data_IF_586209878333
#
_entry.id   IF_586209878333
#
_cell.length_a   1.000
_cell.length_b   1.000
_cell.length_c   1.000
_cell.angle_alpha   90.00
_cell.angle_beta   90.00
_cell.angle_gamma   90.00
#
_symmetry.space_group_name_H-M   'P 1'
#
loop_
_entity.id
_entity.type
_entity.pdbx_description
1 polymer ?
#
# COMPACT_ATOMS: atom_id res chain seq x y z
N UNK A 1 -5.20 4.07 23.75
CA UNK A 1 -5.37 3.77 24.72
C UNK A 1 -5.66 2.64 25.51
N UNK A 2 -6.06 1.35 25.67
CA UNK A 2 -7.30 0.86 26.19
C UNK A 2 -6.78 0.89 27.69
N UNK A 3 -8.19 1.06 28.49
CA UNK A 3 -7.81 0.89 30.04
C UNK A 3 -7.55 0.05 31.10
N UNK A 4 -7.14 -1.01 30.55
CA UNK A 4 -6.73 -2.57 30.75
C UNK A 4 -5.57 -2.28 30.62
N UNK A 5 -4.93 -2.33 29.51
CA UNK A 5 -3.45 -1.53 29.21
C UNK A 5 -2.78 -0.79 30.23
N UNK A 6 -3.15 0.33 30.25
CA UNK A 6 -2.74 1.64 31.49
C UNK A 6 -3.16 0.99 32.79
N UNK A 7 -3.99 0.36 33.50
CA UNK A 7 -3.93 -0.47 34.63
C UNK A 7 -3.18 -1.74 35.02
N UNK A 8 -2.93 -2.65 33.60
CA UNK A 8 -2.17 -3.52 34.38
C UNK A 8 -0.29 -2.80 33.94
N UNK A 9 -0.20 -2.08 33.43
CA UNK A 9 1.24 -1.25 33.08
C UNK A 9 1.58 -0.95 34.64
N UNK A 10 0.96 -0.12 35.34
CA UNK A 10 1.17 0.45 36.30
C UNK A 10 0.40 -0.27 37.63
N UNK A 11 -0.01 -1.35 37.54
CA UNK A 11 -0.02 -2.47 38.31
C UNK A 11 1.06 -3.54 38.45
N UNK A 12 1.68 -3.64 37.32
CA UNK A 12 3.18 -4.73 37.03
C UNK A 12 4.05 -3.57 37.72
N UNK A 13 4.46 -2.51 37.60
CA UNK A 13 5.62 -1.73 37.46
C UNK A 13 5.41 -1.44 39.16
N UNK A 14 4.48 -1.23 39.76
CA UNK A 14 4.86 -0.78 41.11
C UNK A 14 4.81 -2.22 41.98
N UNK A 15 4.20 -3.39 41.32
CA UNK A 15 4.41 -4.67 42.28
C UNK A 15 5.89 -5.29 41.94
N UNK A 16 6.63 -4.80 41.01
CA UNK A 16 7.72 -4.92 40.30
C UNK A 16 8.65 -4.46 41.38
N UNK A 17 8.65 -3.21 41.38
CA UNK A 17 9.32 -2.05 42.83
C UNK A 17 9.29 -2.58 43.96
N UNK A 18 7.97 -3.41 44.31
CA UNK A 18 7.41 -3.85 45.38
C UNK A 18 8.80 -4.75 46.11
N UNK A 19 9.11 -5.73 44.81
CA UNK A 19 10.34 -6.86 45.33
C UNK A 19 11.84 -6.23 45.49
N UNK A 20 12.10 -4.77 45.59
CA UNK A 20 13.30 -4.23 45.95
C UNK A 20 13.31 -4.70 47.70
N UNK A 21 12.60 -4.50 48.13
CA UNK A 21 12.49 -4.50 49.89
C UNK A 21 12.58 -5.79 50.62
N UNK A 22 11.73 -6.83 50.31
CA UNK A 22 12.02 -8.65 50.59
C UNK A 22 13.30 -8.96 49.81
N UNK A 23 13.66 -8.21 48.79
CA UNK A 23 14.82 -8.53 48.52
C UNK A 23 16.03 -8.12 48.94
N UNK A 24 16.32 -7.15 49.68
CA UNK A 24 16.93 -6.50 50.46
C UNK A 24 16.99 -7.01 51.85
N UNK A 25 16.02 -6.87 52.83
CA UNK A 25 15.53 -7.97 53.52
C UNK A 25 15.94 -9.75 53.43
N UNK A 26 16.05 -10.38 52.53
CA UNK A 26 16.43 -11.39 52.05
C UNK A 26 18.10 -11.25 52.19
N UNK A 27 18.71 -10.37 51.46
CA UNK A 27 20.63 -9.99 51.44
C UNK A 27 21.10 -10.01 53.13
N UNK A 28 20.20 -9.11 53.85
CA UNK A 28 20.63 -9.26 54.96
C UNK A 28 20.28 -10.51 56.19
N UNK A 29 19.35 -11.20 56.01
CA UNK A 29 18.79 -12.48 56.93
C UNK A 29 19.93 -13.18 56.53
N UNK A 30 20.27 -13.44 55.09
CA UNK A 30 21.39 -14.39 54.49
C UNK A 30 22.99 -14.02 55.11
N UNK A 31 23.37 -12.57 55.42
CA UNK A 31 23.97 -12.37 55.67
C UNK A 31 24.56 -12.61 57.39
N UNK A 32 23.19 -12.81 58.56
CA UNK A 32 22.85 -13.17 59.48
C UNK A 32 22.95 -14.60 59.66
N UNK A 33 23.03 -15.57 58.67
CA UNK A 33 22.36 -16.74 58.90
C UNK A 33 20.86 -16.80 59.56
N UNK A 34 20.31 -15.91 59.27
CA UNK A 34 18.83 -16.37 59.98
C UNK A 34 17.85 -16.76 58.96
N UNK A 35 17.26 -18.13 58.48
CA UNK A 35 16.89 -18.87 57.73
C UNK A 35 15.55 -18.09 57.92
N UNK A 36 14.95 -18.34 58.72
CA UNK A 36 13.18 -18.01 58.78
C UNK A 36 12.91 -16.42 58.56
N UNK A 37 13.65 -15.84 58.26
CA UNK A 37 13.51 -14.30 57.89
C UNK A 37 13.88 -14.60 56.34
N UNK A 38 14.59 -15.67 56.03
CA UNK A 38 15.40 -15.75 54.73
C UNK A 38 13.70 -16.07 53.81
N UNK A 39 13.13 -17.25 54.71
CA UNK A 39 11.67 -17.40 53.89
C UNK A 39 10.82 -16.81 53.79
N UNK A 40 10.77 -16.46 54.72
CA UNK A 40 9.23 -15.04 54.49
C UNK A 40 9.59 -13.89 53.81
N UNK A 41 10.70 -13.71 53.36
CA UNK A 41 11.34 -12.32 52.29
C UNK A 41 11.37 -12.87 50.99
N UNK A 42 11.40 -14.53 50.67
CA UNK A 42 10.92 -14.83 49.69
C UNK A 42 9.51 -15.45 48.99
N UNK A 43 8.70 -15.51 50.13
CA UNK A 43 7.37 -15.36 50.24
C UNK A 43 6.92 -14.44 49.71
N UNK A 44 7.02 -13.07 50.42
CA UNK A 44 6.47 -12.24 49.69
C UNK A 44 7.18 -11.89 48.19
N UNK A 45 8.43 -12.00 47.92
CA UNK A 45 9.24 -11.94 46.57
C UNK A 45 7.98 -12.77 45.72
N UNK A 46 7.70 -13.70 45.91
CA UNK A 46 6.35 -14.91 45.26
C UNK A 46 5.11 -13.88 44.49
N UNK A 47 4.63 -13.69 46.11
CA UNK A 47 3.36 -12.77 45.84
C UNK A 47 3.33 -11.50 45.10
N UNK A 48 4.38 -10.62 45.24
CA UNK A 48 4.44 -10.23 44.35
C UNK A 48 4.84 -9.93 42.95
N UNK A 49 5.69 -11.04 42.82
CA UNK A 49 6.18 -11.29 41.21
C UNK A 49 4.92 -11.63 40.59
N UNK A 50 3.49 -13.37 41.21
CA UNK A 50 2.46 -13.49 40.61
C UNK A 50 1.51 -12.48 40.29
N UNK A 51 1.67 -11.55 41.25
CA UNK A 51 0.99 -10.25 40.73
C UNK A 51 1.18 -9.09 39.78
N UNK A 52 2.69 -9.48 39.63
CA UNK A 52 3.21 -8.57 38.92
C UNK A 52 2.80 -9.40 37.14
N UNK A 53 2.84 -10.28 37.23
CA UNK A 53 2.96 -11.68 36.24
C UNK A 53 1.09 -11.06 35.81
N UNK A 54 0.04 -11.13 37.09
CA UNK A 54 -1.15 -10.92 36.23
C UNK A 54 -1.77 -9.55 35.85
N UNK A 55 -1.14 -8.53 36.46
CA UNK A 55 -1.07 -6.93 35.73
C UNK A 55 -0.43 -7.07 34.35
N UNK A 56 0.58 -7.85 34.23
CA UNK A 56 1.12 -7.93 32.71
C UNK A 56 0.00 -8.79 31.87
N UNK A 57 -0.39 -9.85 32.64
CA UNK A 57 -1.58 -10.19 31.28
C UNK A 57 -2.83 -9.38 31.03
N UNK A 58 -3.00 -8.89 32.16
CA UNK A 58 -4.02 -7.64 31.87
C UNK A 58 -3.79 -6.66 30.77
N UNK A 59 -2.66 -6.12 30.87
CA UNK A 59 -2.09 -5.07 30.02
C UNK A 59 -1.99 -5.94 28.57
N UNK A 60 -1.59 -6.91 28.63
CA UNK A 60 -1.47 -7.97 27.04
C UNK A 60 -2.75 -7.87 26.70
N UNK A 61 -3.98 -8.34 27.50
CA UNK A 61 -5.06 -8.61 26.46
C UNK A 61 -5.76 -7.08 26.34
N UNK A 62 -5.32 -5.99 27.04
CA UNK A 62 -5.77 -4.71 26.62
C UNK A 62 -5.17 -4.14 25.29
N UNK A 63 -4.22 -4.66 24.94
CA UNK A 63 -3.31 -4.33 23.46
C UNK A 63 -3.76 -5.22 22.69
N UNK A 64 -4.30 -6.32 22.80
CA UNK A 64 -4.74 -6.96 21.69
C UNK A 64 -5.95 -6.57 21.55
N UNK A 65 -6.70 -6.34 22.66
CA UNK A 65 -8.31 -5.83 21.72
C UNK A 65 -7.87 -4.61 21.04
N UNK A 66 -7.00 -3.69 21.89
CA UNK A 66 -6.66 -2.47 21.04
C UNK A 66 -5.93 -2.43 19.56
N UNK A 67 -5.43 -3.57 19.78
CA UNK A 67 -4.68 -4.06 17.76
C UNK A 67 -5.83 -4.93 17.01
N UNK A 68 -6.77 -5.17 17.80
CA UNK A 68 -7.99 -5.74 16.89
C UNK A 68 -8.80 -4.96 16.79
N UNK A 69 -8.88 -3.92 17.83
CA UNK A 69 -10.39 -3.17 16.94
C UNK A 69 -9.20 -2.03 15.95
N UNK A 70 -8.46 -1.57 16.08
CA UNK A 70 -7.29 -0.96 15.14
C UNK A 70 -7.20 -1.44 13.79
N UNK A 71 -6.99 -2.73 13.96
CA UNK A 71 -7.10 -3.39 12.53
C UNK A 71 -8.80 -3.54 11.73
N UNK A 72 -9.61 -3.88 12.63
CA UNK A 72 -11.21 -3.56 12.23
C UNK A 72 -11.35 -2.21 11.28
N UNK A 73 -10.79 -1.04 12.25
CA UNK A 73 -10.94 0.50 11.51
C UNK A 73 -9.80 0.40 10.23
N UNK A 74 -9.13 -0.46 10.45
CA UNK A 74 -7.98 0.00 8.90
C UNK A 74 -8.89 -1.01 7.97
N UNK A 75 -9.29 -1.79 8.09
CA UNK A 75 -10.49 -2.89 6.91
C UNK A 75 -11.44 -2.03 6.71
N UNK A 76 -12.16 -1.25 7.42
CA UNK A 76 -13.01 -0.06 6.79
C UNK A 76 -12.40 0.52 6.50
N UNK A 77 -11.58 0.87 6.95
CA UNK A 77 -11.05 2.71 6.11
C UNK A 77 -10.84 2.34 3.85
N UNK A 78 -10.16 1.09 4.37
CA UNK A 78 -9.92 0.40 3.27
C UNK A 78 -10.97 -0.33 1.91
N UNK A 79 -11.52 -0.56 2.53
CA UNK A 79 -13.03 -1.03 2.11
C UNK A 79 -13.91 0.28 1.81
N UNK A 80 -13.77 1.25 2.40
CA UNK A 80 -14.22 2.71 1.89
C UNK A 80 -13.67 3.38 0.89
N UNK A 81 -12.32 3.35 0.96
CA UNK A 81 -11.62 3.50 -0.04
C UNK A 81 -11.54 2.61 -1.65
N UNK A 82 -11.46 1.50 -1.32
CA UNK A 82 -12.19 0.53 -2.46
C UNK A 82 -13.50 1.01 -3.06
N UNK A 83 -14.31 1.17 -2.36
CA UNK A 83 -15.66 1.76 -2.65
C UNK A 83 -15.68 3.06 -3.48
N UNK A 84 -14.80 4.26 -2.72
CA UNK A 84 -14.75 5.34 -4.00
C UNK A 84 -14.01 5.50 -4.86
N UNK A 85 -13.22 4.72 -4.88
CA UNK A 85 -12.69 4.43 -6.22
C UNK A 85 -13.45 3.46 -7.10
N UNK A 86 -14.26 2.97 -6.61
CA UNK A 86 -15.10 1.73 -7.48
C UNK A 86 -16.10 2.67 -8.07
N UNK A 87 -16.68 3.75 -7.64
CA UNK A 87 -17.91 4.76 -7.34
C UNK A 87 -17.17 6.12 -8.45
N UNK A 88 -15.85 5.97 -8.49
CA UNK A 88 -15.54 7.15 -9.59
C UNK A 88 -15.35 6.43 -10.92
N UNK A 89 -14.51 5.29 -11.08
CA UNK A 89 -14.96 4.07 -12.21
C UNK A 89 -15.96 4.11 -12.74
N UNK A 90 -17.21 3.91 -12.01
CA UNK A 90 -18.68 3.68 -13.12
C UNK A 90 -19.23 5.51 -13.09
N UNK A 91 -18.84 6.33 -12.49
CA UNK A 91 -19.03 7.67 -12.92
C UNK A 91 -18.30 8.28 -14.47
N UNK A 92 -16.87 7.08 -14.69
CA UNK A 92 -16.08 7.78 -15.78
C UNK A 92 -16.36 6.39 -16.70
N UNK A 93 -16.64 5.84 -16.44
CA UNK A 93 -17.33 4.40 -16.84
C UNK A 93 -18.43 5.28 -17.57
N UNK A 94 -19.90 5.29 -17.42
CA UNK A 94 -20.61 6.67 -18.03
C UNK A 94 -20.78 7.12 -18.61
N UNK A 95 -19.88 8.21 -18.26
CA UNK A 95 -19.22 9.19 -18.97
C UNK A 95 -18.82 8.73 -20.60
N UNK A 96 -17.89 8.19 -20.72
CA UNK A 96 -17.15 7.24 -21.76
C UNK A 96 -18.22 6.61 -22.47
N UNK A 97 -19.27 6.06 -21.96
CA UNK A 97 -20.68 5.68 -23.04
C UNK A 97 -21.46 6.85 -23.59
N UNK A 98 -22.02 7.80 -22.68
CA UNK A 98 -22.34 8.52 -22.98
C UNK A 98 -22.03 9.47 -24.19
N UNK A 99 -20.53 9.29 -23.90
CA UNK A 99 -19.94 9.76 -25.22
C UNK A 99 -19.66 9.08 -26.64
N UNK A 100 -19.24 7.65 -26.13
CA UNK A 100 -19.49 6.80 -27.12
C UNK A 100 -20.76 6.83 -28.23
N UNK A 101 -22.21 6.98 -27.18
CA UNK A 101 -23.52 7.29 -27.86
C UNK A 101 -23.45 8.24 -28.34
N UNK A 102 -22.68 9.58 -28.01
CA UNK A 102 -23.25 10.41 -29.04
C UNK A 102 -22.04 10.66 -30.38
N UNK A 103 -21.11 9.95 -30.19
CA UNK A 103 -20.14 9.64 -30.87
C UNK A 103 -20.47 8.60 -32.39
N UNK A 104 -21.82 7.51 -32.13
CA UNK A 104 -22.11 6.96 -32.88
C UNK A 104 -23.38 7.63 -33.40
N UNK A 105 -24.01 8.21 -32.66
CA UNK A 105 -25.08 9.34 -33.44
C UNK A 105 -24.80 10.14 -34.29
N UNK A 106 -23.46 10.96 -34.26
CA UNK A 106 -22.67 11.48 -34.86
C UNK A 106 -22.55 10.97 -36.37
N UNK A 107 -21.71 9.53 -36.61
CA UNK A 107 -20.94 8.73 -37.29
C UNK A 107 -22.65 8.23 -38.13
N UNK A 108 -23.64 7.91 -37.51
CA UNK A 108 -24.75 7.56 -37.93
C UNK A 108 -25.35 9.03 -38.83
N UNK A 109 -25.04 10.04 -38.72
CA UNK A 109 -25.59 11.50 -39.43
C UNK A 109 -24.39 11.64 -40.67
N UNK A 110 -23.07 11.85 -40.20
CA UNK A 110 -21.96 11.17 -41.20
C UNK A 110 -22.15 9.98 -42.18
N UNK A 111 -22.78 8.63 -42.18
CA UNK A 111 -23.23 8.22 -43.94
C UNK A 111 -23.55 8.53 -44.94
N UNK A 112 -22.38 9.12 -45.03
CA UNK A 112 -22.68 9.39 -46.87
C UNK A 112 -23.08 8.41 -47.64
N UNK A 113 -24.40 7.91 -47.86
CA UNK A 113 -24.67 6.88 -49.08
C UNK A 113 -23.77 6.92 -50.21
N UNK A 114 -22.99 6.54 -50.68
CA UNK A 114 -22.80 6.28 -51.95
C UNK A 114 -23.33 6.13 -52.66
N UNK A 115 -23.66 7.38 -54.40
CA UNK A 115 -24.58 7.13 -54.81
C UNK A 115 -24.29 5.87 -55.91
N UNK A 116 -25.37 5.30 -56.38
CA UNK A 116 -25.45 4.01 -57.49
C UNK A 116 -23.85 4.38 -58.31
N UNK A 117 -24.23 5.04 -59.13
CA UNK A 117 -23.12 5.34 -60.06
C UNK A 117 -21.45 5.47 -59.24
N UNK A 118 -21.12 6.29 -58.28
CA UNK A 118 -19.88 5.86 -57.61
C UNK A 118 -19.74 4.38 -56.84
N UNK A 119 -19.89 3.16 -57.26
CA UNK A 119 -19.85 2.17 -56.53
C UNK A 119 -19.48 1.66 -57.62
N UNK A 120 -19.84 1.40 -58.71
CA UNK A 120 -19.34 1.16 -60.12
C UNK A 120 -17.65 1.50 -60.69
N UNK A 121 -17.73 2.99 -60.69
CA UNK A 121 -16.16 3.44 -60.56
C UNK A 121 -15.09 2.91 -59.55
N UNK A 122 -15.35 2.40 -58.32
CA UNK A 122 -15.31 1.77 -57.16
C UNK A 122 -14.06 0.12 -57.90
N UNK A 123 -15.07 -0.20 -58.24
CA UNK A 123 -14.53 -1.40 -58.71
C UNK A 123 -13.44 -1.39 -60.07
N UNK A 124 -13.33 -0.35 -60.79
CA UNK A 124 -12.87 -0.35 -62.11
C UNK A 124 -11.27 0.15 -61.13
N UNK A 125 -10.78 0.40 -60.13
CA UNK A 125 -9.54 1.02 -59.40
C UNK A 125 -8.85 -0.52 -58.92
N UNK A 126 -9.27 -1.21 -58.89
CA UNK A 126 -8.71 -2.78 -57.92
C UNK A 126 -8.20 -3.42 -59.23
N UNK A 127 -8.22 -3.51 -60.18
CA UNK A 127 -7.17 -4.06 -61.52
C UNK A 127 -6.58 -3.68 -62.28
N UNK A 128 -5.69 -2.27 -61.77
CA UNK A 128 -4.77 -1.97 -61.81
C UNK A 128 -3.19 -2.28 -61.12
N UNK A 129 -2.86 -3.36 -61.51
CA UNK A 129 -1.61 -4.20 -60.85
C UNK A 129 -0.64 -3.11 -61.35
N UNK A 130 0.19 -2.08 -60.89
CA UNK A 130 1.00 -1.52 -61.12
C UNK A 130 2.02 -2.48 -60.28
N UNK A 131 2.74 -3.52 -60.89
CA UNK A 131 4.24 -3.59 -60.61
C UNK A 131 4.99 -3.09 -61.03
N UNK A 132 5.91 -2.67 -59.06
CA UNK A 132 6.56 -2.04 -59.09
C UNK A 132 7.34 -2.81 -57.28
N UNK A 133 7.97 -3.66 -57.85
CA UNK A 133 9.14 -4.13 -56.73
C UNK A 133 9.71 -3.23 -56.67
N UNK A 134 9.97 -2.23 -55.68
CA UNK A 134 10.95 -0.96 -54.69
C UNK A 134 11.21 -2.18 -53.50
N UNK A 135 12.12 -2.65 -53.28
CA UNK A 135 12.57 -3.32 -51.71
C UNK A 135 13.05 -2.32 -51.41
N UNK A 136 12.36 -1.25 -50.55
CA UNK A 136 13.07 -0.48 -49.52
C UNK A 136 13.83 -1.39 -48.43
N UNK A 137 14.97 -1.36 -48.77
CA UNK A 137 16.28 -1.50 -48.08
C UNK A 137 16.41 -0.60 -46.92
N UNK A 138 15.90 -1.03 -45.88
CA UNK A 138 15.88 -0.61 -44.49
C UNK A 138 17.39 -0.67 -44.57
N UNK A 139 17.94 -0.15 -44.48
CA UNK A 139 19.78 0.28 -44.13
C UNK A 139 20.02 1.42 -43.15
N UNK A 140 20.43 0.96 -42.29
CA UNK A 140 20.84 2.47 -40.90
C UNK A 140 19.73 2.83 -40.34
N UNK A 141 20.00 2.19 -39.42
CA UNK A 141 19.54 2.80 -37.88
C UNK A 141 20.11 4.18 -37.94
N UNK A 142 18.54 4.72 -37.49
CA UNK A 142 19.03 6.64 -37.09
C UNK A 142 17.98 6.86 -36.16
N UNK A 143 19.01 6.80 -35.09
CA UNK A 143 18.54 6.74 -33.78
C UNK A 143 17.79 8.56 -34.26
N UNK A 144 16.68 8.48 -32.77
CA UNK A 144 15.96 10.12 -32.59
C UNK A 144 16.49 11.09 -32.55
N UNK A 145 16.20 12.02 -33.14
CA UNK A 145 17.20 13.36 -33.06
C UNK A 145 16.33 14.12 -32.16
N UNK A 146 16.44 15.08 -30.48
CA UNK A 146 15.75 15.55 -29.75
C UNK A 146 16.41 16.80 -30.14
N UNK A 147 15.33 18.16 -30.25
CA UNK A 147 15.50 19.46 -30.55
C UNK A 147 15.05 20.07 -29.12
N UNK A 148 15.94 21.32 -28.86
CA UNK A 148 15.73 22.01 -27.84
C UNK A 148 14.75 23.32 -27.93
N UNK A 149 14.02 24.02 -27.17
CA UNK A 149 13.21 25.16 -27.73
C UNK A 149 13.43 26.18 -28.80
N UNK A 150 14.91 26.41 -28.99
CA UNK A 150 15.68 27.46 -30.02
C UNK A 150 15.83 26.24 -30.84
N UNK A 151 15.50 25.51 -31.11
CA UNK A 151 15.66 24.55 -32.56
C UNK A 151 17.01 24.06 -33.03
N UNK A 152 17.59 23.78 -31.45
CA UNK A 152 18.74 23.57 -31.75
C UNK A 152 19.18 21.97 -32.05
N UNK A 153 20.18 20.86 -32.59
CA UNK A 153 20.31 19.39 -32.59
C UNK A 153 21.22 19.39 -31.01
N UNK A 154 20.57 18.72 -30.69
CA UNK A 154 21.48 17.74 -29.65
C UNK A 154 22.37 16.71 -29.55
N UNK A 155 23.59 16.16 -29.92
CA UNK A 155 23.80 14.86 -30.19
C UNK A 155 23.71 14.11 -28.68
N UNK A 156 23.42 12.35 -28.95
CA UNK A 156 22.77 11.80 -28.52
C UNK A 156 23.86 11.29 -27.06
N UNK A 157 25.13 11.90 -26.91
CA UNK A 157 25.72 11.29 -25.83
C UNK A 157 25.67 12.48 -23.87
N UNK A 158 24.82 12.31 -23.19
CA UNK A 158 24.53 12.29 -22.18
C UNK A 158 23.75 11.44 -21.31
N UNK A 159 23.65 9.85 -21.16
CA UNK A 159 23.24 8.91 -20.80
C UNK A 159 24.12 9.09 -19.29
N UNK A 160 23.03 9.79 -18.62
CA UNK A 160 23.65 10.01 -17.26
C UNK A 160 22.48 8.85 -16.66
N UNK A 161 23.38 7.71 -16.39
CA UNK A 161 22.53 6.61 -15.52
C UNK A 161 22.42 7.06 -13.84
N UNK A 162 20.96 6.99 -14.23
CA UNK A 162 20.02 7.40 -12.53
C UNK A 162 19.64 5.80 -12.10
N UNK A 163 20.76 5.25 -11.17
CA UNK A 163 20.54 3.79 -10.51
C UNK A 163 19.65 3.91 -10.04
N UNK A 164 18.32 3.46 -9.86
CA UNK A 164 17.40 3.08 -8.47
C UNK A 164 17.46 1.44 -8.76
N UNK A 165 17.78 1.33 -6.86
CA UNK A 165 18.18 -0.23 -6.76
C UNK A 165 16.59 -0.24 -5.66
N UNK A 166 15.83 -1.46 -6.46
CA UNK A 166 15.00 -2.27 -5.78
C UNK A 166 15.54 -2.82 -4.80
#
# INVERSE_FOLDING_TARGET
MNIKTMEGLVGARTNMNLLNTPMRVFKEARRKGDTATMERAIGYVGEFSDKAEEYKAEADKGMEEEAREAREKAKLQREEAIQKRREEREKLEKRIEENRNADTKEIKACLLEISAEGKVLLKDNIDSDSTGSDEIKIDAVKEPVIYTKIGEKLPSEQMTSISVSV
#
